data_IF_918148116398
#
_entry.id   IF_918148116398
#
_cell.length_a   1.000
_cell.length_b   1.000
_cell.length_c   1.000
_cell.angle_alpha   90.00
_cell.angle_beta   90.00
_cell.angle_gamma   90.00
#
_symmetry.space_group_name_H-M   'P 1'
#
loop_
_entity.id
_entity.type
_entity.pdbx_description
1 polymer ?
#
# COMPACT_ATOMS: atom_id res chain seq x y z
N UNK A 1 34.86 1.16 28.07
CA UNK A 1 33.71 -0.23 28.11
C UNK A 1 33.67 -0.56 26.71
N UNK A 2 33.58 -1.42 25.99
CA UNK A 2 33.23 -1.64 24.72
C UNK A 2 31.84 -1.39 24.35
N UNK A 3 31.84 -0.84 23.47
CA UNK A 3 30.02 -0.54 22.91
C UNK A 3 29.10 -2.05 22.89
N UNK A 4 28.58 -2.30 23.44
CA UNK A 4 27.45 -3.68 23.31
C UNK A 4 27.50 -3.89 21.71
N UNK A 5 28.19 -4.67 20.92
CA UNK A 5 27.92 -5.19 19.80
C UNK A 5 25.93 -5.16 19.20
N UNK A 6 25.49 -4.41 18.47
CA UNK A 6 23.53 -4.49 18.27
C UNK A 6 23.84 -5.31 17.20
N UNK A 7 22.39 -6.53 17.68
CA UNK A 7 22.31 -7.79 16.88
C UNK A 7 22.23 -7.35 15.42
N UNK A 8 22.31 -8.10 14.38
CA UNK A 8 21.97 -8.18 12.95
C UNK A 8 20.63 -7.66 12.66
N UNK A 9 19.51 -8.27 12.83
CA UNK A 9 18.05 -7.44 13.32
C UNK A 9 18.21 -5.68 13.39
N UNK A 10 19.57 -5.49 14.58
CA UNK A 10 18.80 -3.90 15.01
C UNK A 10 19.23 -3.20 14.45
N UNK A 11 20.76 -3.58 13.58
CA UNK A 11 21.81 -2.94 12.34
C UNK A 11 20.76 -2.59 10.95
N UNK A 12 19.78 -3.86 10.78
CA UNK A 12 18.89 -4.19 9.67
C UNK A 12 18.08 -3.11 9.98
N UNK A 13 17.57 -3.04 11.04
CA UNK A 13 16.37 -1.90 11.67
C UNK A 13 16.80 -0.71 11.46
N UNK A 14 17.61 -0.05 11.86
CA UNK A 14 18.65 1.17 12.46
C UNK A 14 18.68 2.07 11.19
N UNK A 15 19.35 0.77 9.35
CA UNK A 15 19.25 1.68 8.42
C UNK A 15 18.72 1.69 7.75
N UNK A 16 17.43 0.76 7.68
CA UNK A 16 16.10 1.17 7.04
C UNK A 16 15.63 2.52 7.30
N UNK A 17 15.46 2.45 8.98
CA UNK A 17 14.89 4.00 9.71
C UNK A 17 15.54 5.33 9.11
N UNK A 18 17.14 5.28 9.24
CA UNK A 18 18.01 6.19 8.62
C UNK A 18 17.41 6.40 6.67
N UNK A 19 17.52 5.56 5.71
CA UNK A 19 17.18 5.37 4.70
C UNK A 19 15.85 6.02 4.45
N UNK A 20 14.64 5.77 5.48
CA UNK A 20 13.83 6.53 5.31
C UNK A 20 13.64 7.93 6.06
N UNK A 21 14.03 8.52 6.56
CA UNK A 21 14.66 9.56 7.20
C UNK A 21 14.76 10.56 5.72
N UNK A 22 16.14 9.93 5.55
CA UNK A 22 16.52 10.74 3.70
C UNK A 22 15.59 10.36 3.16
N UNK A 23 14.81 9.47 2.55
CA UNK A 23 13.65 9.67 1.60
C UNK A 23 13.05 10.72 1.59
N UNK A 24 12.52 11.22 3.31
CA UNK A 24 11.93 12.22 3.25
C UNK A 24 12.02 13.81 2.91
N UNK A 25 13.59 14.13 2.97
CA UNK A 25 14.01 15.13 2.14
C UNK A 25 13.58 14.89 0.25
N UNK A 26 13.46 16.08 0.29
CA UNK A 26 13.12 16.91 -1.31
C UNK A 26 14.51 15.76 -2.18
N UNK A 27 14.37 15.14 -3.09
CA UNK A 27 15.28 14.76 -3.74
C UNK A 27 15.72 15.63 -5.09
N UNK A 28 16.98 16.27 -5.31
CA UNK A 28 17.34 17.28 -6.08
C UNK A 28 17.06 16.24 -7.93
N UNK A 29 16.44 17.01 -8.22
CA UNK A 29 16.53 16.60 -10.04
C UNK A 29 15.30 15.31 -10.14
N UNK A 30 14.72 15.46 -9.40
CA UNK A 30 13.39 13.94 -9.36
C UNK A 30 12.12 14.86 -10.03
N UNK A 31 11.47 15.03 -10.81
CA UNK A 31 10.18 15.81 -11.16
C UNK A 31 9.26 15.15 -10.40
N UNK A 32 8.41 16.01 -9.71
CA UNK A 32 7.10 15.87 -8.72
C UNK A 32 5.83 16.21 -9.31
N UNK A 33 4.63 15.24 -9.04
CA UNK A 33 3.49 16.34 -9.76
C UNK A 33 3.05 17.39 -8.77
N UNK A 34 2.92 18.44 -9.17
CA UNK A 34 2.44 19.59 -8.64
C UNK A 34 1.17 19.84 -9.55
N UNK A 35 0.57 20.68 -8.52
CA UNK A 35 -1.05 20.59 -8.77
C UNK A 35 -1.39 22.77 -8.21
N UNK A 36 -0.76 23.59 -9.04
CA UNK A 36 -0.89 25.36 -8.68
C UNK A 36 -2.30 25.68 -7.96
N UNK A 37 -3.88 24.94 -8.58
CA UNK A 37 -5.01 26.06 -8.34
C UNK A 37 -5.54 25.47 -6.27
N UNK A 38 -4.60 24.46 -6.19
CA UNK A 38 -4.92 23.78 -4.73
C UNK A 38 -3.80 23.47 -3.40
N UNK A 39 -2.53 24.12 -4.28
CA UNK A 39 -1.56 23.83 -3.58
C UNK A 39 -1.25 23.68 -2.20
N UNK A 40 -1.87 25.35 -1.87
CA UNK A 40 -1.57 25.91 -0.88
C UNK A 40 -2.65 25.12 0.16
N UNK A 41 -3.54 24.61 -0.10
CA UNK A 41 -5.03 24.21 0.37
C UNK A 41 -4.79 23.00 1.00
N UNK A 42 -4.45 22.47 -0.11
CA UNK A 42 -4.30 20.80 -0.24
C UNK A 42 -2.98 20.69 0.86
N UNK A 43 -1.71 21.40 0.74
CA UNK A 43 -0.72 21.69 1.63
C UNK A 43 -1.09 22.31 3.34
N UNK A 44 -1.74 23.27 3.64
CA UNK A 44 -2.44 23.17 4.75
C UNK A 44 -3.42 21.65 5.52
N UNK A 45 -3.80 21.21 4.45
CA UNK A 45 -5.07 19.81 5.40
C UNK A 45 -4.12 19.32 5.14
N UNK A 46 -2.89 18.60 4.83
CA UNK A 46 -1.90 17.67 4.86
C UNK A 46 -0.93 17.54 6.13
N UNK A 47 -0.40 18.88 6.15
CA UNK A 47 0.22 18.99 7.72
C UNK A 47 -0.82 19.11 8.82
N UNK A 48 -1.89 19.57 8.82
CA UNK A 48 -3.31 19.34 9.59
C UNK A 48 -3.36 17.88 10.19
N UNK A 49 -3.20 16.86 9.17
CA UNK A 49 -3.84 15.62 9.17
C UNK A 49 -2.45 14.92 10.01
N UNK A 50 -1.33 15.23 9.40
CA UNK A 50 -0.08 14.43 9.81
C UNK A 50 0.56 14.44 11.42
N UNK A 51 -0.48 15.43 11.63
CA UNK A 51 -0.08 15.71 13.54
C UNK A 51 -1.28 14.85 14.15
N UNK A 52 -2.39 14.94 13.57
CA UNK A 52 -3.73 14.20 14.38
C UNK A 52 -4.04 12.81 14.31
N UNK A 53 -3.83 11.82 12.62
CA UNK A 53 -3.76 10.75 12.47
C UNK A 53 -3.46 10.05 12.63
N UNK A 54 -3.53 8.69 13.28
CA UNK A 54 -2.88 7.24 13.26
C UNK A 54 -2.73 7.34 11.69
N UNK A 55 -1.39 6.13 11.75
CA UNK A 55 -0.73 5.78 10.64
C UNK A 55 -2.25 4.70 9.52
N UNK A 56 -2.73 3.57 10.61
CA UNK A 56 -4.00 3.03 10.08
C UNK A 56 -4.82 4.06 9.35
N UNK A 57 -5.21 5.24 10.01
CA UNK A 57 -6.12 5.98 10.14
C UNK A 57 -5.86 6.37 8.23
N UNK A 58 -4.37 7.39 8.08
CA UNK A 58 -3.86 7.73 7.12
C UNK A 58 -4.30 6.59 5.47
N UNK A 59 -3.97 5.53 6.00
CA UNK A 59 -4.26 4.59 5.34
C UNK A 59 -5.40 3.90 4.58
N UNK A 60 -5.94 3.60 5.42
CA UNK A 60 -7.90 3.91 5.45
C UNK A 60 -7.92 4.76 4.60
N UNK A 61 -7.96 5.90 4.86
CA UNK A 61 -8.29 7.15 4.36
C UNK A 61 -7.94 7.19 2.81
N UNK A 62 -6.68 7.20 2.68
CA UNK A 62 -6.13 7.19 1.31
C UNK A 62 -6.45 6.03 0.23
N UNK A 63 -6.94 4.35 0.62
CA UNK A 63 -7.26 3.59 0.13
C UNK A 63 -8.87 3.69 -0.12
N UNK A 64 -9.49 4.47 0.23
CA UNK A 64 -10.83 4.66 0.31
C UNK A 64 -11.12 5.47 -0.72
N UNK A 65 -10.54 6.85 -0.77
CA UNK A 65 -10.60 7.73 -2.04
C UNK A 65 -10.06 6.69 -3.36
N UNK A 66 -8.88 6.33 -3.29
CA UNK A 66 -8.45 5.45 -4.24
C UNK A 66 -9.79 4.73 -4.84
N UNK A 67 -9.86 4.13 -3.70
CA UNK A 67 -11.11 3.04 -4.31
C UNK A 67 -12.62 3.63 -4.54
N UNK A 68 -12.76 5.02 -4.34
CA UNK A 68 -14.42 5.33 -4.47
C UNK A 68 -13.76 6.04 -6.11
N UNK A 69 -12.40 6.54 -6.32
CA UNK A 69 -12.37 7.50 -7.43
C UNK A 69 -11.91 5.92 -8.71
N UNK A 70 -11.32 4.96 -8.43
CA UNK A 70 -11.49 3.93 -9.42
C UNK A 70 -12.67 3.47 -9.87
N UNK A 71 -13.96 2.61 -8.79
CA UNK A 71 -14.93 2.63 -8.97
C UNK A 71 -15.87 3.44 -9.86
N UNK A 72 -15.89 4.77 -9.37
CA UNK A 72 -16.55 5.82 -10.29
C UNK A 72 -15.52 5.89 -11.62
N UNK A 73 -14.29 5.52 -11.98
CA UNK A 73 -14.02 5.72 -13.84
C UNK A 73 -14.18 4.23 -14.30
N UNK A 74 -14.19 3.15 -13.41
CA UNK A 74 -14.13 1.97 -14.07
C UNK A 74 -16.26 1.43 -13.99
N UNK A 75 -16.74 2.01 -13.62
CA UNK A 75 -18.82 2.27 -13.60
C UNK A 75 -18.43 3.06 -15.30
N UNK A 76 -17.48 4.28 -15.52
CA UNK A 76 -17.99 5.31 -16.38
C UNK A 76 -17.40 4.22 -17.43
N UNK A 77 -16.40 4.09 -17.51
CA UNK A 77 -15.85 3.09 -18.69
C UNK A 77 -16.44 1.89 -19.06
N UNK A 78 -17.45 1.01 -18.04
CA UNK A 78 -17.84 0.10 -18.63
C UNK A 78 -18.94 0.02 -19.63
N UNK A 79 -18.30 0.46 -21.01
CA UNK A 79 -19.38 -0.60 -21.63
C UNK A 79 -20.70 -1.38 -21.65
N UNK A 80 -21.69 -1.03 -21.00
CA UNK A 80 -22.30 -2.07 -20.56
C UNK A 80 -22.99 -3.44 -21.74
N UNK A 81 -22.51 -2.70 -22.98
CA UNK A 81 -23.12 -3.41 -23.92
C UNK A 81 -22.17 -4.56 -25.02
N UNK A 82 -20.65 -3.91 -24.79
CA UNK A 82 -19.93 -5.24 -24.72
C UNK A 82 -18.69 -5.45 -23.57
N UNK A 83 -19.25 -5.17 -22.72
CA UNK A 83 -18.60 -6.00 -21.51
C UNK A 83 -16.60 -5.16 -21.69
N UNK A 84 -16.05 -4.39 -22.23
CA UNK A 84 -14.77 -4.28 -22.16
C UNK A 84 -14.33 -3.18 -21.66
N UNK A 85 -13.41 -2.68 -21.13
CA UNK A 85 -12.67 -1.65 -20.28
C UNK A 85 -11.70 -1.16 -21.22
N UNK A 86 -11.67 0.00 -21.72
CA UNK A 86 -10.48 0.57 -22.73
C UNK A 86 -9.23 1.05 -21.91
N UNK A 87 -8.24 0.94 -22.42
CA UNK A 87 -6.78 1.21 -22.02
C UNK A 87 -6.53 2.95 -22.06
N UNK A 88 -7.52 3.54 -21.72
CA UNK A 88 -7.40 4.82 -21.64
C UNK A 88 -6.20 5.19 -20.24
N UNK A 89 -5.48 6.53 -20.41
CA UNK A 89 -4.90 6.80 -19.57
C UNK A 89 -5.66 6.82 -17.93
N UNK A 90 -5.88 6.49 -17.56
CA UNK A 90 -6.62 6.54 -15.61
C UNK A 90 -5.67 6.82 -14.60
N UNK A 91 -4.66 6.44 -14.72
CA UNK A 91 -3.29 6.70 -13.95
C UNK A 91 -3.20 8.15 -13.73
N UNK A 92 -3.03 8.93 -14.27
CA UNK A 92 -2.62 10.10 -14.26
C UNK A 92 -3.81 11.17 -14.15
N UNK A 93 -5.10 10.85 -14.47
CA UNK A 93 -6.38 11.75 -13.93
C UNK A 93 -6.85 11.51 -12.57
N UNK A 94 -6.40 9.88 -11.95
CA UNK A 94 -6.54 9.72 -10.55
C UNK A 94 -5.44 9.73 -9.91
N UNK A 95 -4.17 10.17 -10.15
CA UNK A 95 -3.26 10.70 -8.76
C UNK A 95 -3.79 12.37 -8.94
N UNK A 96 -3.86 13.10 -9.90
CA UNK A 96 -3.92 14.69 -9.49
C UNK A 96 -5.57 14.98 -8.93
N UNK A 97 -6.40 13.52 -9.49
CA UNK A 97 -7.36 13.90 -7.95
C UNK A 97 -7.36 14.17 -6.80
N UNK A 98 -6.48 12.75 -6.51
CA UNK A 98 -6.16 12.18 -4.79
C UNK A 98 -5.28 13.48 -4.80
N UNK A 99 -4.55 14.13 -5.19
CA UNK A 99 -4.06 15.33 -5.15
C UNK A 99 -4.94 16.53 -4.62
N UNK A 100 -5.48 16.69 -5.61
CA UNK A 100 -6.65 17.88 -5.89
C UNK A 100 -7.46 17.65 -3.97
N UNK A 101 -7.96 16.17 -4.19
CA UNK A 101 -8.84 16.06 -2.84
C UNK A 101 -8.61 16.37 -1.54
N UNK A 102 -6.97 16.58 -1.62
CA UNK A 102 -6.26 16.87 0.02
C UNK A 102 -5.84 15.09 0.11
N UNK A 103 -6.29 14.20 -0.63
CA UNK A 103 -5.61 12.47 0.23
C UNK A 103 -4.19 12.44 0.28
N UNK A 104 -3.55 13.15 -0.70
CA UNK A 104 -1.85 12.99 -1.11
C UNK A 104 -1.76 14.32 -1.16
N UNK A 105 0.01 14.58 -0.31
CA UNK A 105 0.53 15.91 -0.38
C UNK A 105 1.23 16.11 -1.77
N UNK A 106 0.97 17.44 -1.70
CA UNK A 106 1.21 18.24 -3.40
C UNK A 106 2.69 17.89 -3.12
N UNK A 107 3.86 17.89 -4.52
CA UNK A 107 4.92 18.32 -4.23
C UNK A 107 5.90 17.12 -4.20
N UNK A 108 5.32 16.14 -3.38
CA UNK A 108 5.82 14.61 -2.74
C UNK A 108 5.98 13.34 -3.63
N UNK A 109 4.74 13.20 -4.86
CA UNK A 109 4.99 11.64 -5.30
C UNK A 109 5.71 12.56 -7.04
N UNK A 110 6.66 11.74 -6.99
CA UNK A 110 7.84 11.34 -8.05
C UNK A 110 6.43 11.20 -9.75
N UNK A 111 6.59 12.02 -10.80
CA UNK A 111 6.04 11.56 -12.00
C UNK A 111 6.30 10.42 -12.61
N UNK A 112 7.33 9.34 -12.26
CA UNK A 112 7.47 7.87 -12.52
C UNK A 112 6.33 7.52 -11.94
N UNK A 113 5.37 7.26 -10.40
CA UNK A 113 4.92 6.66 -10.20
C UNK A 113 3.36 6.56 -10.82
N UNK A 114 3.30 7.62 -11.32
CA UNK A 114 1.91 7.62 -12.38
C UNK A 114 1.84 6.71 -13.71
N UNK A 115 3.22 6.16 -14.22
CA UNK A 115 3.68 4.72 -15.00
C UNK A 115 3.49 3.55 -14.04
N UNK A 116 3.83 3.46 -12.85
CA UNK A 116 3.88 2.07 -11.85
C UNK A 116 2.21 2.23 -11.18
N UNK A 117 1.48 3.23 -11.22
CA UNK A 117 -0.16 3.08 -11.30
C UNK A 117 -0.69 2.48 -12.06
N UNK A 118 -0.28 3.36 -13.65
CA UNK A 118 -1.03 2.50 -15.16
C UNK A 118 -0.82 1.36 -15.56
N UNK A 119 0.63 0.70 -14.96
CA UNK A 119 0.84 -0.64 -15.18
C UNK A 119 -0.08 -1.59 -14.06
N UNK A 120 -0.30 -0.75 -12.67
CA UNK A 120 -0.94 -1.86 -11.67
C UNK A 120 -2.62 -1.63 -12.49
N UNK A 121 -2.74 -0.42 -12.56
CA UNK A 121 -4.41 -0.90 -13.46
C UNK A 121 -4.72 -1.67 -14.47
N UNK A 122 -4.15 -1.42 -15.37
CA UNK A 122 -3.77 -2.39 -16.68
C UNK A 122 -3.87 -3.61 -16.43
N UNK A 123 -3.07 -3.99 -15.25
CA UNK A 123 -3.35 -5.95 -14.91
C UNK A 123 -5.15 -6.27 -14.27
N UNK A 124 -5.42 -5.19 -13.29
CA UNK A 124 -6.39 -5.25 -13.10
C UNK A 124 -7.32 -5.57 -14.04
N UNK A 125 -7.82 -4.13 -15.01
CA UNK A 125 -7.99 -4.36 -16.02
C UNK A 125 -8.71 -5.36 -17.31
N UNK A 126 -7.42 -6.06 -17.73
CA UNK A 126 -6.76 -7.35 -18.09
C UNK A 126 -7.82 -8.53 -17.46
N UNK A 127 -7.87 -8.62 -16.10
CA UNK A 127 -8.44 -9.46 -15.32
C UNK A 127 -10.33 -9.55 -15.17
N UNK A 128 -10.64 -8.47 -15.31
CA UNK A 128 -11.56 -8.01 -15.82
C UNK A 128 -12.04 -8.40 -17.06
N UNK A 129 -11.44 -8.05 -17.89
CA UNK A 129 -11.95 -8.61 -19.34
C UNK A 129 -11.65 -10.00 -19.20
N UNK A 130 -10.73 -10.54 -19.11
CA UNK A 130 -11.15 -12.03 -19.20
C UNK A 130 -12.06 -13.02 -18.36
N UNK A 131 -13.14 -12.17 -17.39
CA UNK A 131 -14.02 -12.36 -16.48
C UNK A 131 -15.19 -12.40 -18.10
N UNK A 132 -15.65 -13.26 -18.62
CA UNK A 132 -16.46 -13.43 -19.51
C UNK A 132 -17.92 -14.41 -19.11
N UNK A 133 -18.39 -14.60 -17.64
CA UNK A 133 -19.01 -15.24 -17.51
C UNK A 133 -19.68 -15.43 -16.56
N UNK A 134 -20.96 -14.60 -16.24
CA UNK A 134 -21.59 -14.91 -14.95
C UNK A 134 -23.26 -13.75 -15.24
N UNK A 135 -23.48 -13.85 -13.94
CA UNK A 135 -24.82 -12.98 -14.13
C UNK A 135 -24.51 -11.85 -13.79
N UNK A 136 -25.21 -10.59 -13.73
CA UNK A 136 -24.68 -9.09 -13.71
C UNK A 136 -24.47 -8.50 -12.37
N UNK A 137 -25.10 -9.38 -11.16
CA UNK A 137 -24.93 -8.70 -10.06
C UNK A 137 -23.67 -9.15 -9.79
N UNK A 138 -22.92 -11.05 -9.59
CA UNK A 138 -22.25 -11.17 -9.18
C UNK A 138 -21.00 -10.31 -10.14
N UNK A 139 -21.35 -9.95 -11.44
CA UNK A 139 -20.42 -9.16 -11.73
C UNK A 139 -19.89 -8.06 -11.15
N UNK A 140 -20.67 -7.43 -10.53
CA UNK A 140 -20.60 -5.86 -10.17
C UNK A 140 -19.97 -6.38 -9.02
N UNK A 141 -20.58 -7.26 -8.18
CA UNK A 141 -19.65 -7.60 -6.72
C UNK A 141 -18.09 -8.01 -6.91
N UNK A 142 -17.62 -8.89 -7.47
CA UNK A 142 -16.67 -9.24 -8.21
C UNK A 142 -15.84 -7.89 -8.69
N UNK A 143 -16.38 -6.90 -9.74
CA UNK A 143 -15.72 -5.79 -9.82
C UNK A 143 -15.20 -4.55 -8.44
N UNK A 144 -16.34 -4.61 -7.89
CA UNK A 144 -16.18 -3.92 -6.53
C UNK A 144 -14.85 -4.37 -5.64
N UNK A 145 -14.87 -5.63 -5.38
CA UNK A 145 -14.10 -6.49 -5.05
C UNK A 145 -12.66 -6.28 -5.48
N UNK A 146 -12.54 -6.12 -6.78
CA UNK A 146 -10.78 -6.71 -7.44
C UNK A 146 -10.50 -4.94 -7.65
N UNK A 147 -11.86 -3.75 -7.10
CA UNK A 147 -11.59 -2.93 -7.07
C UNK A 147 -10.87 -2.54 -5.46
N UNK A 148 -11.06 -3.18 -4.58
CA UNK A 148 -10.70 -2.67 -3.26
C UNK A 148 -8.93 -3.20 -3.37
N UNK A 149 -8.93 -4.28 -3.79
CA UNK A 149 -7.72 -5.28 -4.16
C UNK A 149 -6.58 -3.96 -4.53
N UNK A 150 -7.07 -3.48 -5.82
CA UNK A 150 -6.17 -2.13 -7.05
C UNK A 150 -5.86 -1.40 -5.68
N UNK A 151 -7.18 -1.02 -5.32
CA UNK A 151 -7.04 0.05 -4.57
C UNK A 151 -5.87 0.75 -3.32
N UNK A 152 -5.86 -1.25 -2.99
CA UNK A 152 -4.43 -1.45 -2.17
C UNK A 152 -3.73 -1.47 -2.65
N UNK A 153 -3.21 -1.56 -3.69
CA UNK A 153 -2.03 -1.99 -4.69
C UNK A 153 -1.78 -0.15 -4.75
N UNK A 154 -2.36 0.50 -5.60
CA UNK A 154 -2.12 1.74 -5.54
C UNK A 154 -1.89 2.57 -4.75
N UNK A 155 -2.57 2.66 -3.30
CA UNK A 155 -2.35 3.19 -2.49
C UNK A 155 -0.81 3.07 -1.82
N UNK A 156 -0.36 1.74 -1.79
CA UNK A 156 0.96 1.42 -1.61
C UNK A 156 2.12 1.69 -2.41
N UNK A 157 1.78 2.11 -4.05
CA UNK A 157 2.66 2.61 -4.76
C UNK A 157 3.07 3.81 -4.31
N UNK A 158 1.42 4.67 -4.16
CA UNK A 158 1.71 5.83 -4.13
C UNK A 158 2.35 6.60 -2.69
N UNK A 159 2.07 6.10 -1.75
CA UNK A 159 2.78 6.28 -0.47
C UNK A 159 2.86 4.46 0.41
N UNK A 160 4.39 4.34 0.02
CA UNK A 160 4.66 3.29 0.72
C UNK A 160 5.04 3.26 2.09
N UNK A 161 4.92 2.36 3.01
CA UNK A 161 5.34 2.50 4.60
C UNK A 161 6.33 1.81 5.24
N UNK A 162 7.56 2.01 4.32
CA UNK A 162 9.02 1.80 4.45
C UNK A 162 9.05 1.78 6.28
N UNK A 163 9.12 2.22 6.90
CA UNK A 163 8.74 2.35 8.29
C UNK A 163 8.19 1.38 9.22
N UNK A 164 7.32 1.36 8.57
CA UNK A 164 6.52 0.21 9.64
C UNK A 164 6.96 -1.33 8.83
N UNK A 165 7.63 -1.30 7.25
CA UNK A 165 7.61 -2.36 6.67
C UNK A 165 9.27 -2.82 7.55
N UNK A 166 9.83 -2.27 7.82
CA UNK A 166 11.09 -2.25 8.71
C UNK A 166 10.69 -2.77 10.12
N UNK A 167 9.89 -2.04 10.76
CA UNK A 167 9.59 -3.00 12.28
C UNK A 167 8.70 -4.77 11.99
N UNK A 168 8.27 -4.47 11.09
CA UNK A 168 7.34 -5.65 10.92
C UNK A 168 8.40 -6.34 10.24
N UNK A 169 9.39 -6.61 9.78
CA UNK A 169 10.54 -7.34 9.24
C UNK A 169 11.59 -7.69 10.92
N UNK A 170 11.51 -6.70 11.06
CA UNK A 170 12.69 -6.71 12.43
C UNK A 170 11.92 -7.62 13.51
N UNK A 171 10.56 -7.49 13.97
CA UNK A 171 9.58 -8.10 14.61
C UNK A 171 9.74 -9.84 13.83
N UNK A 172 9.56 -10.06 12.77
CA UNK A 172 9.46 -11.42 12.18
C UNK A 172 10.83 -11.61 12.47
N UNK A 173 12.18 -11.54 11.60
CA UNK A 173 13.19 -11.97 12.37
C UNK A 173 13.24 -12.41 13.45
N UNK A 174 12.88 -11.42 14.69
CA UNK A 174 13.46 -12.20 16.60
C UNK A 174 12.32 -13.06 16.56
N UNK A 175 10.99 -13.32 16.03
CA UNK A 175 10.05 -14.46 16.69
C UNK A 175 10.59 -15.62 15.69
N UNK A 176 11.00 -15.62 14.24
CA UNK A 176 11.37 -16.41 13.65
C UNK A 176 12.76 -16.87 14.44
N UNK A 177 13.94 -16.69 15.14
CA UNK A 177 14.65 -17.14 15.67
C UNK A 177 14.30 -17.99 17.16
N UNK A 178 13.06 -17.49 17.77
CA UNK A 178 12.26 -17.49 19.13
C UNK A 178 11.84 -18.65 18.93
N UNK A 179 10.90 -18.55 17.98
CA UNK A 179 9.71 -20.02 18.02
C UNK A 179 10.31 -20.78 17.03
N UNK A 180 11.05 -22.06 18.61
CA UNK A 180 11.03 -23.26 17.64
C UNK A 180 10.53 -24.13 17.46
N UNK A 181 9.79 -24.67 16.58
CA UNK A 181 8.81 -25.79 16.17
C UNK A 181 9.75 -27.29 16.78
N UNK A 182 9.07 -28.12 17.24
CA UNK A 182 9.79 -29.43 18.02
C UNK A 182 9.44 -30.09 16.69
N UNK A 183 10.06 -31.41 16.74
CA UNK A 183 11.26 -31.64 15.36
C UNK A 183 9.84 -32.99 14.98
N UNK A 184 9.30 -32.97 16.09
CA UNK A 184 8.21 -33.97 15.90
C UNK A 184 6.59 -33.62 15.28
N UNK A 185 6.66 -32.46 15.32
CA UNK A 185 5.63 -31.48 14.90
C UNK A 185 5.54 -31.37 13.06
N UNK A 186 6.33 -30.98 12.84
CA UNK A 186 7.21 -31.10 11.86
C UNK A 186 7.01 -32.24 10.82
N UNK A 187 7.43 -33.28 11.30
CA UNK A 187 7.75 -34.48 10.96
C UNK A 187 5.83 -35.21 10.56
N UNK A 188 5.55 -34.72 11.47
CA UNK A 188 3.95 -35.50 11.81
C UNK A 188 2.96 -34.66 10.95
N UNK A 189 3.02 -33.17 10.99
CA UNK A 189 2.06 -32.52 10.13
C UNK A 189 2.54 -32.00 8.73
N UNK A 190 3.64 -32.39 8.35
CA UNK A 190 4.65 -32.16 7.02
C UNK A 190 4.82 -30.80 6.89
N UNK A 191 5.00 -30.01 8.16
CA UNK A 191 4.78 -28.38 7.97
C UNK A 191 6.35 -27.65 7.37
N UNK A 192 6.33 -27.56 6.25
CA UNK A 192 7.88 -26.76 5.81
C UNK A 192 8.13 -25.58 6.45
N UNK A 193 9.85 -25.07 6.59
CA UNK A 193 10.33 -24.30 6.97
C UNK A 193 9.60 -23.24 6.69
N UNK A 194 9.31 -23.13 5.29
CA UNK A 194 8.55 -21.92 4.32
C UNK A 194 7.11 -21.30 5.01
N UNK A 195 6.50 -21.87 5.18
CA UNK A 195 4.98 -22.18 5.71
C UNK A 195 4.99 -21.57 7.26
N UNK A 196 6.26 -22.30 7.83
CA UNK A 196 6.37 -22.20 9.23
C UNK A 196 6.57 -20.22 9.35
N UNK A 197 7.50 -19.81 8.58
CA UNK A 197 7.87 -18.36 8.27
C UNK A 197 7.03 -17.98 7.78
N UNK A 198 6.01 -18.20 6.89
CA UNK A 198 4.43 -16.79 6.17
C UNK A 198 3.47 -17.31 7.29
N UNK A 199 3.62 -18.07 8.23
CA UNK A 199 2.37 -17.99 9.38
C UNK A 199 3.41 -16.95 10.31
N UNK A 200 4.44 -17.47 10.71
CA UNK A 200 5.23 -16.07 11.45
C UNK A 200 4.90 -14.70 11.08
N UNK A 201 5.39 -14.94 9.75
CA UNK A 201 5.05 -13.16 9.50
C UNK A 201 3.44 -12.67 9.05
N UNK A 202 2.80 -13.32 8.34
CA UNK A 202 0.98 -13.09 8.79
C UNK A 202 0.68 -12.48 10.38
N UNK A 203 1.29 -13.27 11.09
CA UNK A 203 0.98 -12.87 12.56
C UNK A 203 1.11 -11.86 13.04
N UNK A 204 2.45 -11.00 12.81
CA UNK A 204 3.52 -10.17 12.92
C UNK A 204 2.42 -9.11 12.47
N UNK A 205 1.95 -8.72 11.07
CA UNK A 205 1.58 -7.94 10.78
C UNK A 205 0.00 -7.94 11.13
N UNK A 206 -0.58 -9.23 11.34
CA UNK A 206 -2.00 -8.94 12.63
C UNK A 206 -1.22 -8.22 13.54
N UNK A 207 -0.99 -8.69 14.39
CA UNK A 207 -0.42 -8.06 15.75
C UNK A 207 0.18 -6.53 15.90
N UNK A 208 0.92 -6.28 14.68
CA UNK A 208 1.13 -4.89 14.07
C UNK A 208 -0.24 -3.75 14.14
N UNK A 209 -1.39 -4.39 13.37
CA UNK A 209 -1.95 -3.86 13.05
C UNK A 209 -2.95 -3.78 14.08
N UNK A 210 -3.18 -4.90 15.44
CA UNK A 210 -4.06 -4.62 15.95
C UNK A 210 -3.63 -3.64 17.37
N UNK A 211 -2.04 -3.55 17.74
CA UNK A 211 -1.73 -3.03 18.20
C UNK A 211 -1.64 -0.98 17.86
N UNK A 212 -1.89 -0.83 16.73
CA UNK A 212 -2.04 0.30 16.19
C UNK A 212 -3.58 0.96 16.78
N UNK A 213 -4.39 -0.06 16.91
CA UNK A 213 -5.75 -0.12 17.34
C UNK A 213 -6.08 0.21 18.70
N UNK A 214 -5.08 -0.34 19.79
CA UNK A 214 -5.24 0.34 20.70
C UNK A 214 -4.74 1.38 21.58
N UNK A 215 -3.59 1.93 20.98
CA UNK A 215 -2.73 3.42 20.84
C UNK A 215 -3.68 4.43 20.46
N UNK A 216 -4.64 4.61 19.78
CA UNK A 216 -5.65 5.16 18.97
C UNK A 216 -6.53 5.43 19.75
#
# INVERSE_FOLDING_TARGET
MPMPQLSQPTQKLISRYQFWYQSLQPKEGVPTIHVDEVASKVAAFYEKIRGIIDWKEEHLFKRRAIERILKRRFFSQLDLTNGNFSKNSIAQPLVLELIRGGHFPNDKIEESKIEEVQKAIDRYIFILNQTTSGQKKSKLQFYSWLSSIAACEIEEILSPPPKERALINYMFELMKERIRLNEGILKINGITEKEKNTQIYIAVQQLFDFFSDCLS
#
